data_IF_275030805130
#
_entry.id   IF_275030805130
#
_cell.length_a   1.000
_cell.length_b   1.000
_cell.length_c   1.000
_cell.angle_alpha   90.00
_cell.angle_beta   90.00
_cell.angle_gamma   90.00
#
_symmetry.space_group_name_H-M   'P 1'
#
loop_
_entity.id
_entity.type
_entity.pdbx_description
1 polymer ?
#
# COMPACT_ATOMS: atom_id res chain seq x y z
N UNK A 1 -1.63 1.88 -12.02
CA UNK A 1 -2.43 0.34 -12.15
C UNK A 1 -1.75 -0.15 -12.60
N UNK A 2 -2.40 -1.13 -12.55
CA UNK A 2 -1.89 -2.65 -12.77
C UNK A 2 -3.06 -3.32 -13.87
N UNK A 3 -1.74 -4.55 -14.28
CA UNK A 3 -2.66 -4.86 -15.67
C UNK A 3 -3.28 -6.50 -15.15
N UNK A 4 -4.85 -6.51 -15.55
CA UNK A 4 -5.58 -7.41 -14.98
C UNK A 4 -6.02 -8.03 -16.28
N UNK A 5 -5.96 -9.20 -16.16
CA UNK A 5 -6.56 -10.33 -16.82
C UNK A 5 -8.52 -10.44 -16.93
N UNK A 6 -9.18 -10.10 -17.65
CA UNK A 6 -10.80 -10.29 -17.34
C UNK A 6 -11.09 -10.96 -18.44
N UNK A 7 -12.44 -11.77 -18.51
CA UNK A 7 -12.89 -12.62 -19.73
C UNK A 7 -14.18 -11.94 -19.86
N UNK A 8 -14.15 -11.13 -21.27
CA UNK A 8 -15.52 -10.31 -21.32
C UNK A 8 -15.55 -11.42 -22.41
N UNK A 9 -17.00 -11.71 -22.79
CA UNK A 9 -18.11 -12.33 -23.22
C UNK A 9 -16.82 -13.82 -23.92
N UNK A 10 -16.13 -14.65 -23.34
CA UNK A 10 -15.31 -15.75 -23.24
C UNK A 10 -14.09 -15.39 -23.66
N UNK A 11 -13.33 -14.64 -23.79
CA UNK A 11 -12.18 -14.01 -25.02
C UNK A 11 -11.68 -13.25 -23.32
N UNK A 12 -10.14 -13.58 -23.22
CA UNK A 12 -9.09 -12.68 -22.35
C UNK A 12 -8.72 -11.71 -22.91
N UNK A 13 -8.88 -10.45 -22.19
CA UNK A 13 -8.73 -9.43 -22.76
C UNK A 13 -7.72 -8.69 -21.42
N UNK A 14 -6.96 -7.84 -22.10
CA UNK A 14 -5.95 -7.47 -20.38
C UNK A 14 -6.67 -5.82 -20.15
N UNK A 15 -6.75 -5.75 -19.14
CA UNK A 15 -7.52 -4.66 -18.16
C UNK A 15 -6.86 -3.77 -17.19
N UNK A 16 -6.67 -2.57 -17.61
CA UNK A 16 -6.05 -2.03 -16.73
C UNK A 16 -6.68 -1.14 -15.57
N UNK A 17 -6.88 -1.63 -14.61
CA UNK A 17 -7.14 -0.89 -13.21
C UNK A 17 -6.48 -0.02 -12.33
N UNK A 18 -7.11 0.44 -11.63
CA UNK A 18 -6.42 1.48 -10.79
C UNK A 18 -5.98 0.09 -9.21
N UNK A 19 -4.62 0.24 -8.73
CA UNK A 19 -4.09 -0.84 -7.55
C UNK A 19 -4.72 -0.93 -6.48
N UNK A 20 -5.37 0.45 -6.57
CA UNK A 20 -6.76 1.00 -5.25
C UNK A 20 -8.19 1.38 -6.09
N UNK A 21 -9.11 0.97 -6.26
CA UNK A 21 -10.06 1.48 -6.71
C UNK A 21 -10.70 1.93 -5.59
N UNK A 22 -11.45 3.90 -5.45
CA UNK A 22 -11.94 4.46 -4.70
C UNK A 22 -10.87 5.07 -4.12
N UNK A 23 -10.06 4.89 -4.08
CA UNK A 23 -8.70 5.54 -2.83
C UNK A 23 -8.12 6.38 -3.96
N UNK A 24 -8.23 7.92 -3.27
CA UNK A 24 -7.18 8.80 -3.41
C UNK A 24 -6.11 9.62 -2.74
N UNK A 25 -4.63 9.29 -3.02
CA UNK A 25 -3.75 10.12 -1.55
C UNK A 25 -3.53 11.13 -2.62
N UNK A 26 -3.31 11.92 -1.46
CA UNK A 26 -3.44 13.78 -1.84
C UNK A 26 -2.24 14.25 -0.71
N UNK A 27 -1.11 14.73 -1.01
CA UNK A 27 -0.23 15.80 -0.39
C UNK A 27 -0.61 16.59 0.08
N UNK A 28 -1.13 17.25 1.27
CA UNK A 28 -1.02 18.56 1.69
C UNK A 28 -1.74 18.75 3.17
N UNK A 29 -1.54 20.34 3.56
CA UNK A 29 -1.73 20.19 4.95
C UNK A 29 -2.95 19.70 5.30
N UNK A 30 -3.14 19.90 6.91
CA UNK A 30 -4.49 19.34 7.20
C UNK A 30 -5.16 20.48 7.00
N UNK A 31 -5.09 21.83 7.20
CA UNK A 31 -5.77 22.87 6.99
C UNK A 31 -6.43 22.74 5.67
N UNK A 32 -5.06 22.77 4.88
CA UNK A 32 -6.16 22.42 3.06
C UNK A 32 -6.92 21.33 2.96
N UNK A 33 -6.43 20.01 3.44
CA UNK A 33 -7.63 19.23 3.36
C UNK A 33 -9.06 19.75 3.69
N UNK A 34 -8.98 19.76 4.81
CA UNK A 34 -10.52 20.61 5.77
C UNK A 34 -11.03 21.63 4.71
N UNK A 35 -10.22 22.24 4.21
CA UNK A 35 -10.79 23.43 2.98
C UNK A 35 -11.52 22.67 2.11
N UNK A 36 -10.66 21.76 0.99
CA UNK A 36 -10.61 21.18 0.11
C UNK A 36 -12.42 20.34 0.26
N UNK A 37 -12.45 19.46 1.15
CA UNK A 37 -13.47 18.85 1.84
C UNK A 37 -14.86 19.62 2.21
N UNK A 38 -14.70 20.61 2.45
CA UNK A 38 -15.61 21.41 3.20
C UNK A 38 -16.15 21.88 1.85
N UNK A 39 -15.55 23.00 0.96
CA UNK A 39 -15.83 22.97 -0.17
C UNK A 39 -15.33 22.66 -1.54
N UNK A 40 -15.60 21.61 -1.65
CA UNK A 40 -15.06 20.67 -2.98
C UNK A 40 -15.48 21.31 -4.38
N UNK A 41 -14.66 21.06 -4.93
CA UNK A 41 -15.35 21.66 -6.23
C UNK A 41 -16.24 20.42 -6.96
N UNK A 42 -16.90 21.21 -8.02
CA UNK A 42 -18.13 20.05 -8.51
C UNK A 42 -17.67 18.66 -8.58
N UNK A 43 -16.51 18.83 -9.44
CA UNK A 43 -15.95 17.21 -9.83
C UNK A 43 -15.24 16.38 -8.51
N UNK A 44 -15.20 16.90 -6.92
CA UNK A 44 -14.72 16.58 -6.06
C UNK A 44 -16.13 15.72 -4.97
N UNK A 45 -17.09 16.79 -5.25
CA UNK A 45 -18.09 16.63 -3.89
C UNK A 45 -18.18 14.99 -3.55
N UNK A 46 -17.38 13.97 -4.61
CA UNK A 46 -17.59 12.30 -3.74
C UNK A 46 -16.79 12.24 -2.66
N UNK A 47 -16.00 13.08 -2.76
CA UNK A 47 -14.29 12.57 -2.11
C UNK A 47 -14.84 12.22 -0.50
N UNK A 48 -14.17 11.62 0.19
CA UNK A 48 -14.34 11.62 1.43
C UNK A 48 -13.38 11.27 2.41
N UNK A 49 -12.84 11.56 3.47
CA UNK A 49 -11.82 11.02 4.06
C UNK A 49 -12.18 9.74 4.58
N UNK A 50 -10.82 9.16 4.11
CA UNK A 50 -10.64 7.41 4.65
C UNK A 50 -10.10 7.38 6.36
N UNK A 51 -11.11 7.00 6.81
CA UNK A 51 -11.11 7.20 8.45
C UNK A 51 -10.48 6.21 9.35
N UNK A 52 -9.52 6.78 10.05
CA UNK A 52 -9.51 5.53 11.10
C UNK A 52 -10.06 5.11 12.13
N UNK A 53 -10.94 4.23 11.92
CA UNK A 53 -11.89 3.50 12.98
C UNK A 53 -11.54 2.50 14.13
N UNK A 54 -10.04 2.49 14.24
CA UNK A 54 -9.03 1.80 15.18
C UNK A 54 -8.92 2.93 16.42
N UNK A 55 -8.99 4.42 15.81
CA UNK A 55 -9.11 5.71 16.77
C UNK A 55 -10.51 6.01 17.12
N UNK A 56 -10.46 6.51 18.84
CA UNK A 56 -11.52 7.32 18.96
C UNK A 56 -11.79 8.62 18.17
N UNK A 57 -13.11 9.21 18.64
CA UNK A 57 -13.60 9.87 17.66
C UNK A 57 -13.25 11.06 17.74
N UNK A 58 -12.91 12.07 17.13
CA UNK A 58 -12.61 13.54 17.32
C UNK A 58 -13.68 14.08 18.19
N UNK A 59 -13.21 14.49 19.49
CA UNK A 59 -14.27 15.64 19.73
C UNK A 59 -14.73 17.01 19.15
N UNK A 60 -13.98 17.17 18.41
CA UNK A 60 -14.33 18.77 17.54
C UNK A 60 -15.52 18.15 16.69
N UNK A 61 -15.21 16.75 15.83
CA UNK A 61 -15.90 16.65 14.58
C UNK A 61 -16.97 15.80 14.86
N UNK A 62 -17.10 14.58 15.58
CA UNK A 62 -17.88 13.86 16.26
C UNK A 62 -17.50 11.98 15.36
N UNK A 63 -16.21 12.41 14.64
CA UNK A 63 -15.64 11.13 13.58
C UNK A 63 -14.48 11.07 13.91
N UNK A 64 -13.98 9.60 13.71
CA UNK A 64 -12.90 9.29 12.99
C UNK A 64 -11.88 10.20 12.46
N UNK A 65 -10.61 10.28 13.20
CA UNK A 65 -9.78 11.27 12.44
C UNK A 65 -9.13 10.70 11.12
N UNK A 66 -8.65 11.50 9.96
CA UNK A 66 -8.20 10.96 8.74
C UNK A 66 -7.24 9.72 9.05
N UNK A 67 -6.91 8.96 8.01
CA UNK A 67 -5.99 8.00 7.89
C UNK A 67 -4.91 9.01 7.20
N UNK A 68 -3.60 8.93 7.92
CA UNK A 68 -2.48 10.22 7.59
C UNK A 68 -1.15 8.80 7.28
N UNK A 69 -0.65 8.72 5.46
CA UNK A 69 0.35 7.98 5.53
C UNK A 69 1.59 9.18 5.60
N UNK A 70 2.44 8.47 6.75
CA UNK A 70 3.73 9.28 6.57
C UNK A 70 4.52 9.39 4.74
N UNK A 71 4.88 9.97 5.07
CA UNK A 71 5.89 10.65 3.29
C UNK A 71 6.62 9.90 3.21
N UNK A 72 7.62 9.03 4.07
CA UNK A 72 8.35 7.83 3.48
C UNK A 72 7.61 6.73 3.39
N UNK A 73 7.15 5.94 4.13
CA UNK A 73 5.58 5.09 3.50
C UNK A 73 4.98 5.42 2.25
N UNK A 74 4.57 6.10 2.32
CA UNK A 74 4.15 6.65 0.74
C UNK A 74 5.10 6.77 -0.30
N UNK A 75 6.05 6.98 -0.15
CA UNK A 75 7.13 7.18 -1.41
C UNK A 75 7.94 5.67 -1.54
N UNK A 76 8.02 5.13 -0.33
CA UNK A 76 8.29 3.69 -0.65
C UNK A 76 6.79 2.94 -1.34
N UNK A 77 5.93 3.36 -0.62
CA UNK A 77 4.78 2.73 -1.31
C UNK A 77 4.30 2.71 -3.21
N UNK A 78 4.57 4.05 -3.28
CA UNK A 78 4.90 4.65 -5.11
C UNK A 78 5.83 3.97 -5.74
N UNK A 79 7.08 3.93 -5.00
CA UNK A 79 8.68 2.70 -5.45
C UNK A 79 7.46 1.74 -6.02
N UNK A 80 7.05 1.13 -5.18
CA UNK A 80 7.09 -0.56 -5.25
C UNK A 80 6.14 -0.58 -6.48
N UNK A 81 4.90 -0.10 -6.28
CA UNK A 81 3.77 0.29 -7.02
C UNK A 81 4.15 0.79 -8.48
N UNK A 82 5.03 1.54 -8.79
CA UNK A 82 5.28 2.01 -9.89
C UNK A 82 6.32 0.69 -10.92
N UNK A 83 6.58 -0.20 -10.15
CA UNK A 83 7.07 -1.39 -10.76
C UNK A 83 6.04 -2.16 -11.50
N UNK A 84 5.96 -2.07 -12.65
CA UNK A 84 4.55 -3.41 -13.30
C UNK A 84 5.35 -4.88 -13.44
N UNK A 85 4.58 -5.52 -12.52
CA UNK A 85 4.37 -7.01 -12.05
C UNK A 85 3.33 -7.79 -12.41
N UNK A 86 2.87 -8.74 -13.17
CA UNK A 86 2.14 -9.46 -12.78
C UNK A 86 1.90 -9.93 -11.46
N UNK A 87 2.69 -9.96 -10.56
CA UNK A 87 2.69 -10.79 -9.38
C UNK A 87 3.41 -9.89 -7.88
N UNK A 88 2.92 -9.11 -8.18
CA UNK A 88 2.60 -7.29 -7.45
C UNK A 88 1.50 -7.00 -7.14
N UNK A 89 1.12 -6.50 -6.19
CA UNK A 89 -0.25 -5.64 -6.04
C UNK A 89 -0.66 -5.79 -4.10
N UNK A 90 -1.48 -5.26 -3.98
CA UNK A 90 -2.41 -5.19 -2.90
C UNK A 90 -3.21 -6.44 -2.38
N UNK A 91 -2.64 -6.62 -1.13
CA UNK A 91 -3.43 -8.17 -0.41
C UNK A 91 -4.26 -7.82 0.85
N UNK A 92 -5.22 -8.78 1.41
CA UNK A 92 -5.34 -8.68 2.49
C UNK A 92 -4.86 -9.14 3.16
N UNK A 93 -4.43 -8.08 5.11
CA UNK A 93 -3.59 -8.71 5.82
C UNK A 93 -3.31 -9.78 6.01
N UNK A 94 -4.63 -10.74 6.29
CA UNK A 94 -4.60 -12.09 6.69
C UNK A 94 -4.22 -12.96 6.14
N UNK A 95 -3.63 -12.63 4.89
CA UNK A 95 -2.95 -13.64 3.26
C UNK A 95 -1.56 -13.33 3.83
N UNK A 96 -0.84 -12.29 4.77
CA UNK A 96 0.36 -12.51 4.53
C UNK A 96 0.72 -13.32 5.97
N UNK A 97 2.14 -14.04 5.14
CA UNK A 97 2.74 -15.02 6.28
C UNK A 97 4.50 -13.92 6.36
N UNK A 98 4.25 -13.54 7.49
CA UNK A 98 5.47 -13.08 7.66
C UNK A 98 6.63 -14.31 7.82
N UNK A 99 7.75 -14.77 6.91
CA UNK A 99 8.72 -15.69 7.78
C UNK A 99 9.34 -15.41 8.52
N UNK A 100 10.58 -14.12 8.48
CA UNK A 100 11.64 -13.49 9.28
C UNK A 100 10.39 -12.30 10.05
N UNK A 101 9.72 -11.25 8.73
CA UNK A 101 9.11 -10.21 9.74
C UNK A 101 10.24 -9.09 9.84
N UNK A 102 11.72 -9.77 9.10
CA UNK A 102 12.69 -8.92 9.20
C UNK A 102 12.59 -7.60 7.93
N UNK A 103 12.92 -6.18 8.78
CA UNK A 103 12.68 -4.60 7.79
C UNK A 103 14.18 -5.05 7.22
N UNK A 104 13.88 -5.02 5.63
CA UNK A 104 14.97 -4.83 4.49
C UNK A 104 14.87 -3.73 3.78
N UNK A 105 15.60 -4.07 3.09
CA UNK A 105 15.80 -2.78 1.64
C UNK A 105 16.28 -3.78 0.76
N UNK A 106 15.47 -3.56 -0.90
CA UNK A 106 15.98 -4.11 -1.87
C UNK A 106 16.97 -3.11 -2.16
N UNK A 107 18.62 -4.04 -2.79
CA UNK A 107 19.48 -3.11 -3.32
C UNK A 107 19.57 -3.32 -4.57
N UNK A 108 19.07 -4.51 -5.24
CA UNK A 108 19.45 -4.77 -6.40
C UNK A 108 17.65 -5.08 -7.42
N UNK A 109 17.49 -4.92 -8.76
CA UNK A 109 17.13 -5.53 -9.54
C UNK A 109 15.48 -4.43 -9.71
N UNK A 110 14.67 -4.44 -10.19
CA UNK A 110 13.70 -2.93 -10.42
C UNK A 110 12.83 -2.85 -9.21
N UNK A 111 12.80 -3.59 -8.18
CA UNK A 111 12.63 -2.74 -6.44
C UNK A 111 13.55 -2.28 -5.80
N UNK A 112 14.44 -2.28 -6.18
CA UNK A 112 16.19 -1.04 -5.80
C UNK A 112 15.45 -0.26 -4.72
N UNK A 113 15.99 -0.23 -3.89
CA UNK A 113 15.40 1.32 -2.83
C UNK A 113 13.88 0.92 -2.24
N UNK A 114 13.40 0.00 -2.47
CA UNK A 114 12.29 -0.26 -1.68
C UNK A 114 12.63 -1.01 0.03
N UNK A 115 12.29 -0.55 0.62
CA UNK A 115 12.08 -0.81 2.17
C UNK A 115 10.72 -1.78 2.67
N UNK A 116 10.69 -2.71 3.42
CA UNK A 116 9.43 -3.57 3.82
C UNK A 116 10.04 -5.23 4.39
N UNK A 117 8.91 -5.04 5.21
CA UNK A 117 9.52 -6.89 5.96
C UNK A 117 9.49 -7.91 4.80
N UNK A 118 9.98 -8.96 5.33
CA UNK A 118 10.04 -10.36 4.25
C UNK A 118 8.82 -10.85 4.87
N UNK A 119 8.42 -11.33 4.16
CA UNK A 119 6.90 -12.25 3.80
C UNK A 119 6.89 -13.13 2.69
N UNK A 120 5.86 -14.13 3.37
CA UNK A 120 6.12 -15.08 1.74
C UNK A 120 4.59 -15.01 1.46
N UNK A 121 4.22 -14.92 0.27
CA UNK A 121 2.77 -15.15 -0.54
C UNK A 121 3.11 -15.97 -1.60
N UNK A 122 2.15 -16.41 -1.83
CA UNK A 122 2.04 -17.92 -2.52
C UNK A 122 3.07 -19.15 -2.99
N UNK A 123 3.36 -19.26 -1.84
CA UNK A 123 5.09 -19.98 -1.57
C UNK A 123 6.57 -19.46 -1.51
N UNK A 124 5.98 -17.96 -2.38
CA UNK A 124 7.40 -17.67 -2.53
C UNK A 124 8.22 -16.14 -1.34
N UNK A 125 9.08 -15.94 -1.68
CA UNK A 125 9.73 -14.89 -0.97
C UNK A 125 9.46 -13.19 -1.33
N UNK A 126 9.00 -12.56 -0.55
CA UNK A 126 8.39 -11.29 -1.49
C UNK A 126 8.29 -10.00 0.16
N UNK A 127 8.20 -8.91 -0.44
CA UNK A 127 8.88 -7.62 0.76
C UNK A 127 6.92 -7.01 0.54
N UNK A 128 6.74 -6.79 1.62
CA UNK A 128 5.48 -6.46 2.38
C UNK A 128 5.62 -5.00 2.86
N UNK A 129 4.94 -4.35 2.25
CA UNK A 129 5.05 -2.97 2.59
C UNK A 129 3.66 -2.96 3.30
N UNK A 130 3.08 -2.32 4.34
CA UNK A 130 2.30 -1.55 4.99
C UNK A 130 1.79 -0.45 4.77
N UNK A 131 0.45 -0.07 4.14
CA UNK A 131 0.21 1.06 4.33
C UNK A 131 -0.90 0.61 5.75
N UNK A 132 -1.21 1.92 6.86
CA UNK A 132 -1.77 1.82 7.57
C UNK A 132 -2.98 2.28 7.48
N UNK A 133 -4.12 1.50 7.86
CA UNK A 133 -5.08 1.35 7.99
C UNK A 133 -5.73 0.68 6.34
N UNK A 134 -5.01 1.01 5.27
CA UNK A 134 -5.09 1.17 4.08
C UNK A 134 -5.39 -0.97 3.65
N UNK A 135 -4.03 -1.08 3.79
CA UNK A 135 -3.51 -2.72 3.28
C UNK A 135 -1.94 -2.84 3.04
N UNK A 136 -2.11 -4.43 2.65
CA UNK A 136 -0.55 -4.96 2.18
C UNK A 136 0.13 -4.50 1.12
N UNK A 137 0.78 -4.28 0.22
CA UNK A 137 1.23 -4.11 -1.07
C UNK A 137 2.40 -4.79 -1.34
N UNK A 138 2.22 -6.50 -1.74
CA UNK A 138 3.69 -7.16 -2.10
C UNK A 138 4.12 -6.87 -2.89
N UNK A 139 5.32 -7.11 -3.37
CA UNK A 139 6.01 -7.45 -4.39
C UNK A 139 6.43 -8.37 -5.14
N UNK A 140 6.55 -8.66 -6.42
CA UNK A 140 6.77 -9.89 -6.90
C UNK A 140 7.76 -10.87 -6.10
N UNK A 141 8.54 -12.03 -6.46
CA UNK A 141 9.77 -12.43 -5.59
C UNK A 141 11.22 -12.23 -5.81
N UNK A 142 11.65 -11.56 -4.69
CA UNK A 142 12.85 -11.31 -4.57
C UNK A 142 13.99 -11.68 -4.34
N UNK A 143 15.06 -12.97 -4.81
CA UNK A 143 16.45 -12.93 -4.07
C UNK A 143 16.76 -12.46 -2.80
N UNK A 144 17.25 -13.33 -1.97
CA UNK A 144 17.88 -13.44 -0.76
C UNK A 144 18.94 -12.44 -0.74
N UNK A 145 19.86 -12.64 -2.25
CA UNK A 145 21.16 -11.59 -2.55
C UNK A 145 20.88 -10.36 -2.67
N UNK A 146 19.22 -9.92 -3.15
CA UNK A 146 19.02 -8.90 -3.45
C UNK A 146 18.75 -7.59 -1.88
N UNK A 147 18.64 -8.38 -0.82
CA UNK A 147 18.21 -7.84 0.08
C UNK A 147 19.00 -7.42 1.24
N UNK A 148 18.89 -5.97 2.00
CA UNK A 148 19.70 -5.69 3.13
C UNK A 148 19.04 -6.18 3.90
N UNK A 149 19.66 -6.67 5.77
CA UNK A 149 18.73 -6.33 6.74
C UNK A 149 18.67 -4.92 7.36
N UNK A 150 17.64 -4.54 7.64
CA UNK A 150 17.78 -3.26 8.56
C UNK A 150 17.96 -3.07 9.46
N UNK A 151 16.92 -4.20 9.91
CA UNK A 151 16.16 -4.66 11.46
C UNK A 151 16.37 -6.07 11.40
N UNK A 152 16.25 -7.07 12.09
CA UNK A 152 15.79 -8.32 12.48
C UNK A 152 14.56 -7.66 13.25
N UNK A 153 13.93 -8.69 13.36
CA UNK A 153 12.66 -9.14 13.61
C UNK A 153 12.86 -9.92 15.23
N UNK A 154 13.35 -9.45 16.18
CA UNK A 154 13.30 -10.20 17.61
C UNK A 154 11.60 -11.02 17.99
N UNK A 155 12.27 -12.40 17.67
CA UNK A 155 11.22 -13.38 17.82
C UNK A 155 11.20 -13.27 19.56
N UNK A 156 9.80 -13.10 20.38
CA UNK A 156 9.40 -13.28 21.01
C UNK A 156 9.29 -14.17 21.38
N UNK A 157 9.85 -15.00 22.09
CA UNK A 157 10.13 -16.84 22.19
C UNK A 157 8.99 -16.80 23.18
#
# INVERSE_FOLDING_TARGET
MHDVTKIINGKRSPFHEPLLPDIVFARMTRSKTREFVKDPAPSAKWLKYYTDKTKPLERTTGFNPPIVIPDNEMLNFIKASSVSSEHSGMIPKERVRYKSGDLVQVIKGDFKGVIGRVARAAGQQRIALELEGIGIFITAYIPNDFLKVLKRCETVV
#
